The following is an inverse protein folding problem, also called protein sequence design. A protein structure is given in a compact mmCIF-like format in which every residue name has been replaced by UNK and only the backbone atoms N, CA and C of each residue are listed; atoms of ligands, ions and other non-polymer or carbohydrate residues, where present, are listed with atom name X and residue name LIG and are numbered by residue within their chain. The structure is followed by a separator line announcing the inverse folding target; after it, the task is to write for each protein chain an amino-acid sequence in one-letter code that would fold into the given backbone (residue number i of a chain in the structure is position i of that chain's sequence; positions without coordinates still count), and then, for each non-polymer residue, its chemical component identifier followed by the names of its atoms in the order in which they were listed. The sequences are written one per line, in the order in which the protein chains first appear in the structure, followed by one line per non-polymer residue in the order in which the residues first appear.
data_IF_237083705523
#
_entry.id   IF_237083705523
#
_cell.length_a   1.000
_cell.length_b   1.000
_cell.length_c   1.000
_cell.angle_alpha   90.00
_cell.angle_beta   90.00
_cell.angle_gamma   90.00
#
_symmetry.space_group_name_H-M   'P 1'
#
loop_
_entity.id
_entity.type
_entity.pdbx_description
1 polymer ?
#
# COMPACT_ATOMS: atom_id res chain seq x y z
N UNK A 1 9.94 -2.33 -1.95
CA UNK A 1 9.11 -1.84 -2.60
C UNK A 1 8.46 -1.35 -1.65
N UNK A 2 7.55 0.07 -1.86
CA UNK A 2 7.11 0.93 -0.58
C UNK A 2 5.91 1.22 -0.94
N UNK A 3 5.22 1.09 0.10
CA UNK A 3 3.78 1.61 0.58
C UNK A 3 3.73 2.65 1.08
N UNK A 4 2.27 3.50 0.80
CA UNK A 4 1.65 4.60 1.42
C UNK A 4 0.88 4.28 1.81
N UNK A 5 0.19 4.74 3.03
CA UNK A 5 -1.30 4.55 3.62
C UNK A 5 -1.72 5.19 4.71
N UNK A 6 -3.16 4.95 5.31
CA UNK A 6 -3.84 5.60 6.75
C UNK A 6 -4.82 6.32 5.88
N UNK A 7 -5.58 7.15 7.08
CA UNK A 7 -7.11 7.75 6.70
C UNK A 7 -7.03 8.66 6.43
N UNK A 8 -5.60 9.69 5.81
CA UNK A 8 -5.59 10.79 5.93
C UNK A 8 -4.82 10.69 3.88
N UNK A 9 -4.91 9.57 3.43
CA UNK A 9 -3.98 8.91 2.06
C UNK A 9 -4.91 7.87 1.20
N UNK A 10 -5.32 8.76 0.21
CA UNK A 10 -5.99 8.07 -0.95
C UNK A 10 -5.36 6.90 -1.66
N UNK A 11 -5.59 6.09 -2.61
CA UNK A 11 -5.21 5.14 -3.76
C UNK A 11 -4.67 5.86 -4.77
N UNK A 12 -5.36 7.13 -5.01
CA UNK A 12 -5.15 8.15 -6.31
C UNK A 12 -3.90 8.51 -6.07
N UNK A 13 -3.34 9.32 -4.45
CA UNK A 13 -2.71 9.86 -4.55
C UNK A 13 -1.23 8.72 -4.50
N UNK A 14 -1.28 7.71 -3.81
CA UNK A 14 -0.52 6.44 -3.87
C UNK A 14 0.23 5.88 -5.44
N UNK A 15 -1.27 6.23 -5.84
CA UNK A 15 -0.26 5.74 -7.54
C UNK A 15 0.05 6.97 -8.27
N UNK A 16 -0.05 8.36 -8.24
CA UNK A 16 0.44 9.37 -8.64
C UNK A 16 1.41 9.62 -8.17
N UNK A 17 2.30 9.30 -6.88
CA UNK A 17 3.76 9.18 -6.68
C UNK A 17 4.20 7.81 -6.89
N UNK A 18 3.69 7.17 -7.54
CA UNK A 18 4.36 5.74 -7.77
C UNK A 18 4.87 4.87 -6.94
N UNK A 19 3.99 5.12 -6.01
CA UNK A 19 4.01 3.97 -4.70
C UNK A 19 3.47 2.66 -5.23
N UNK A 20 4.60 1.29 -4.41
CA UNK A 20 3.94 -0.45 -4.82
C UNK A 20 2.87 -0.44 -4.40
N UNK A 21 2.22 0.28 -3.81
CA UNK A 21 0.96 -0.21 -3.22
C UNK A 21 0.41 0.78 -1.92
N UNK A 22 -1.04 0.52 -1.57
CA UNK A 22 -1.82 1.66 -0.53
C UNK A 22 -2.66 0.80 0.28
N UNK A 23 -3.03 1.20 1.07
CA UNK A 23 -4.09 0.37 2.44
C UNK A 23 -4.19 1.55 3.31
N UNK A 24 -5.52 1.51 3.05
CA UNK A 24 -6.49 2.53 4.41
C UNK A 24 -6.10 2.18 5.53
N UNK A 25 -5.68 0.97 6.40
CA UNK A 25 -5.68 0.94 7.97
C UNK A 25 -4.17 -0.17 7.94
N UNK A 26 -3.36 -0.55 9.36
CA UNK A 26 -2.49 -1.83 9.93
C UNK A 26 -3.02 -2.75 9.33
N UNK A 27 -3.68 -3.69 9.26
CA UNK A 27 -4.07 -4.73 9.15
C UNK A 27 -4.30 -5.00 7.58
N UNK A 28 -5.33 -4.35 6.81
CA UNK A 28 -4.70 -4.20 5.37
C UNK A 28 -3.48 -3.69 4.41
N UNK A 29 -2.31 -3.45 5.13
CA UNK A 29 -1.27 -2.85 5.08
C UNK A 29 -0.36 -4.27 5.23
N UNK A 30 -0.42 -4.64 6.54
CA UNK A 30 -0.16 -6.04 6.65
C UNK A 30 -0.19 -7.46 5.57
N UNK A 31 -1.87 -7.70 4.90
CA UNK A 31 -2.27 -8.41 3.93
C UNK A 31 -1.33 -8.04 2.61
N UNK A 32 -1.48 -6.93 2.51
CA UNK A 32 -0.67 -6.08 1.16
C UNK A 32 0.52 -6.19 0.86
N UNK A 33 1.68 -6.41 2.29
CA UNK A 33 2.80 -6.28 1.84
C UNK A 33 3.21 -8.21 2.15
N UNK A 34 2.15 -8.80 2.40
CA UNK A 34 2.28 -10.58 2.06
C UNK A 34 2.40 -10.80 1.19
N UNK A 35 1.39 -10.05 0.31
CA UNK A 35 0.73 -10.57 -1.36
C UNK A 35 1.84 -9.62 -1.99
N UNK A 36 2.40 -8.42 -2.10
CA UNK A 36 3.44 -8.32 -2.39
C UNK A 36 4.63 -8.99 -2.51
N UNK A 37 5.07 -9.91 -1.54
CA UNK A 37 6.41 -10.28 -1.19
C UNK A 37 6.45 -11.84 -1.82
N UNK A 38 5.17 -12.26 -1.61
CA UNK A 38 5.17 -13.75 -2.48
C UNK A 38 5.32 -13.60 -3.80
N UNK A 39 5.21 -12.47 -4.42
CA UNK A 39 5.66 -12.25 -5.92
C UNK A 39 7.02 -12.27 -5.99
N UNK A 40 7.89 -13.13 -5.88
CA UNK A 40 9.03 -12.83 -5.97
C UNK A 40 9.40 -13.30 -7.79
#
# INVERSE_FOLDING_TARGET
KVIVGGAPVTKDFADEIGADGWAPDAVSAKDLVLQLMENK
#
